data_IF_408239677571
#
_entry.id   IF_408239677571
#
_cell.length_a   1.000
_cell.length_b   1.000
_cell.length_c   1.000
_cell.angle_alpha   90.00
_cell.angle_beta   90.00
_cell.angle_gamma   90.00
#
_symmetry.space_group_name_H-M   'P 1'
#
loop_
_entity.id
_entity.type
_entity.pdbx_description
1 polymer ?
#
# COMPACT_ATOMS: atom_id res chain seq x y z
N UNK A 1 -1.54 13.62 -1.69
CA UNK A 1 -1.11 12.19 -2.46
C UNK A 1 0.48 12.56 -3.18
N UNK A 2 1.15 11.42 -3.18
CA UNK A 2 2.71 11.23 -3.80
C UNK A 2 2.57 10.25 -4.78
N UNK A 3 1.99 9.78 -5.68
CA UNK A 3 1.39 8.83 -7.33
C UNK A 3 2.25 7.62 -6.89
N UNK A 4 1.84 7.23 -7.79
CA UNK A 4 2.41 5.50 -7.97
C UNK A 4 3.76 5.64 -8.63
N UNK A 5 4.63 5.05 -8.29
CA UNK A 5 6.41 4.91 -8.81
C UNK A 5 6.51 3.78 -9.09
N UNK A 6 7.52 3.75 -10.02
CA UNK A 6 8.14 2.29 -11.00
C UNK A 6 9.70 2.61 -10.51
N UNK A 7 9.68 1.44 -9.52
CA UNK A 7 11.13 0.77 -9.56
C UNK A 7 11.60 -0.34 -9.55
N UNK A 8 12.79 -0.40 -9.82
CA UNK A 8 13.30 -2.07 -9.67
C UNK A 8 13.94 -2.76 -8.36
N UNK A 9 12.86 -2.48 -7.35
CA UNK A 9 13.07 -3.09 -5.98
C UNK A 9 12.99 -4.53 -5.83
N UNK A 10 14.48 -5.13 -5.21
CA UNK A 10 13.94 -6.55 -5.48
C UNK A 10 12.72 -7.60 -4.91
N UNK A 11 12.48 -6.84 -3.99
CA UNK A 11 11.24 -7.87 -3.70
C UNK A 11 9.56 -7.21 -4.64
N UNK A 12 10.10 -6.66 -5.47
CA UNK A 12 8.63 -6.64 -6.48
C UNK A 12 9.37 -7.09 -8.16
N UNK A 13 10.55 -7.32 -8.32
CA UNK A 13 10.75 -7.69 -9.44
C UNK A 13 10.99 -9.06 -9.67
N UNK A 14 11.36 -9.37 -8.39
CA UNK A 14 11.36 -11.40 -8.31
C UNK A 14 10.22 -12.16 -7.58
N UNK A 15 9.07 -11.30 -7.51
CA UNK A 15 7.86 -11.80 -7.28
C UNK A 15 6.74 -12.29 -8.65
N UNK A 16 6.46 -13.78 -8.01
CA UNK A 16 6.02 -14.57 -8.87
C UNK A 16 4.37 -14.26 -9.22
N UNK A 17 3.85 -13.49 -8.60
CA UNK A 17 2.68 -12.47 -8.64
C UNK A 17 2.62 -11.02 -8.75
N UNK A 18 0.87 -10.60 -9.10
CA UNK A 18 1.31 -9.07 -8.76
C UNK A 18 1.78 -8.61 -7.13
N UNK A 19 2.45 -7.34 -7.33
CA UNK A 19 3.16 -7.00 -6.46
C UNK A 19 3.07 -5.56 -6.45
N UNK A 20 3.31 -4.67 -5.32
CA UNK A 20 3.48 -3.34 -4.97
C UNK A 20 3.83 -3.19 -3.63
N UNK A 21 4.78 -1.99 -3.55
CA UNK A 21 5.24 -1.46 -2.35
C UNK A 21 4.61 -0.13 -1.45
N UNK A 22 4.26 -0.38 -0.51
CA UNK A 22 3.70 0.94 -0.19
C UNK A 22 4.50 1.77 0.94
N UNK A 23 4.91 3.00 0.67
CA UNK A 23 5.21 3.92 1.69
C UNK A 23 4.40 4.67 2.59
N UNK A 24 4.11 3.94 3.38
CA UNK A 24 3.02 4.93 4.31
C UNK A 24 3.23 6.22 4.88
N UNK A 25 4.48 6.29 5.05
CA UNK A 25 4.89 7.38 5.87
C UNK A 25 6.36 7.89 5.96
N UNK A 26 6.50 9.34 6.07
CA UNK A 26 8.15 9.16 6.13
C UNK A 26 8.35 9.45 8.03
N UNK A 27 9.41 8.14 8.21
CA UNK A 27 9.60 8.88 9.80
C UNK A 27 10.89 9.55 10.41
N UNK A 28 11.38 10.00 9.52
CA UNK A 28 12.20 11.46 9.34
C UNK A 28 11.45 12.28 9.41
N UNK A 29 10.10 12.32 9.35
CA UNK A 29 9.18 13.67 9.39
C UNK A 29 8.24 13.32 10.88
N UNK A 30 8.60 14.14 12.15
CA UNK A 30 7.91 13.77 13.26
C UNK A 30 6.62 14.14 13.13
N UNK A 31 5.74 14.58 12.71
CA UNK A 31 4.48 14.17 12.76
C UNK A 31 3.71 13.30 12.15
N UNK A 32 4.49 12.69 10.82
CA UNK A 32 4.54 11.34 10.00
C UNK A 32 4.45 10.08 10.81
N UNK A 33 5.36 10.01 11.46
CA UNK A 33 6.17 9.14 12.77
C UNK A 33 5.18 8.98 13.79
N UNK A 34 4.89 10.16 14.34
CA UNK A 34 3.54 10.20 15.51
C UNK A 34 2.32 9.19 15.30
N UNK A 35 1.70 9.82 13.78
CA UNK A 35 0.90 9.46 13.33
C UNK A 35 0.89 7.89 13.05
N UNK A 36 2.06 7.25 12.02
CA UNK A 36 2.22 5.83 11.71
C UNK A 36 2.54 4.80 12.72
N UNK A 37 2.60 5.51 14.43
CA UNK A 37 2.77 5.10 15.60
C UNK A 37 1.51 4.50 16.16
N UNK A 38 0.67 5.56 16.15
CA UNK A 38 -0.70 6.20 16.77
C UNK A 38 -1.24 4.65 16.45
N UNK A 39 -2.39 4.08 17.03
CA UNK A 39 -3.45 3.41 16.91
C UNK A 39 -4.12 3.61 15.79
N UNK A 40 -4.83 4.73 16.13
CA UNK A 40 -5.59 5.13 15.12
C UNK A 40 -5.21 5.54 13.43
N UNK A 41 -3.67 5.82 13.77
CA UNK A 41 -3.27 5.73 11.83
C UNK A 41 -2.57 4.27 11.32
N UNK A 42 -2.74 3.64 12.55
CA UNK A 42 -2.09 2.04 11.97
C UNK A 42 -3.59 1.29 11.52
N UNK A 43 -4.52 1.79 12.03
CA UNK A 43 -5.62 1.23 11.79
C UNK A 43 -6.60 2.01 10.45
N UNK A 44 -6.73 3.13 10.19
CA UNK A 44 -6.63 3.87 8.91
C UNK A 44 -5.72 3.17 7.48
N UNK A 45 -4.05 3.12 7.56
CA UNK A 45 -3.93 2.71 6.90
C UNK A 45 -3.80 1.29 6.31
N UNK A 46 -4.06 0.48 7.87
CA UNK A 46 -4.30 -0.99 7.28
C UNK A 46 -5.91 -1.17 6.53
N UNK A 47 -6.64 -0.28 7.33
CA UNK A 47 -8.24 -0.38 6.49
C UNK A 47 -7.92 0.04 5.10
N UNK A 48 -7.32 1.12 4.73
CA UNK A 48 -6.94 1.83 3.40
C UNK A 48 -6.16 0.61 2.29
N UNK A 49 -5.60 -0.33 3.00
CA UNK A 49 -4.34 -1.29 2.06
C UNK A 49 -5.71 -2.36 1.64
N UNK A 50 -6.75 -2.81 2.91
CA UNK A 50 -6.87 -3.92 2.60
C UNK A 50 -8.40 -3.41 1.51
N UNK A 51 -9.00 -2.44 2.01
CA UNK A 51 -9.91 -1.84 0.91
C UNK A 51 -9.14 -1.81 -0.66
N UNK A 52 -7.80 -1.51 -0.97
CA UNK A 52 -7.72 -1.17 -2.08
C UNK A 52 -7.40 -2.91 -2.71
N UNK A 53 -6.90 -3.70 -1.95
CA UNK A 53 -6.67 -4.93 -1.92
C UNK A 53 -8.12 -5.72 -2.57
N UNK A 54 -8.98 -5.47 -1.75
CA UNK A 54 -10.46 -6.08 -2.29
C UNK A 54 -11.02 -5.51 -3.25
N UNK A 55 -10.45 -4.24 -3.62
CA UNK A 55 -11.02 -3.26 -4.92
C UNK A 55 -9.97 -3.80 -6.13
N UNK A 56 -9.22 -4.17 -6.15
CA UNK A 56 -8.68 -4.68 -6.97
C UNK A 56 -8.98 -6.57 -7.54
N UNK A 57 -9.14 -7.22 -6.11
CA UNK A 57 -9.67 -8.09 -6.98
C UNK A 57 -11.04 -8.16 -7.36
N UNK A 58 -12.15 -7.26 -6.77
CA UNK A 58 -12.99 -7.31 -7.42
C UNK A 58 -13.05 -6.67 -9.47
N UNK A 59 -12.41 -6.12 -8.97
CA UNK A 59 -11.69 -5.62 -10.61
C UNK A 59 -11.12 -6.93 -11.91
N UNK A 60 -10.51 -7.51 -11.28
CA UNK A 60 -9.52 -8.58 -11.73
C UNK A 60 -11.09 -9.57 -12.37
N UNK A 61 -11.72 -9.97 -11.23
CA UNK A 61 -12.58 -10.54 -11.13
C UNK A 61 -13.84 -10.00 -12.53
N UNK A 62 -13.97 -8.83 -12.57
CA UNK A 62 -14.97 -8.66 -13.56
C UNK A 62 -14.40 -8.53 -14.80
N UNK A 63 -12.96 -8.61 -15.09
CA UNK A 63 -12.52 -8.31 -16.16
C UNK A 63 -12.37 -10.01 -17.06
N UNK A 64 -11.88 -11.22 -15.72
CA UNK A 64 -12.68 -12.40 -16.41
C UNK A 64 -13.78 -12.93 -16.65
N UNK A 65 -14.79 -12.16 -16.81
CA UNK A 65 -16.11 -12.43 -17.06
C UNK A 65 -16.63 -12.01 -18.49
#
# INVERSE_FOLDING_TARGET
DRGVKRARFQVLREAPCPAALVEMAFITNPKEERFVLSKNGQNKLAHGIADGIAAYLNDIKRAKK
#
